data_IF_863947862416
#
_entry.id   IF_863947862416
#
_cell.length_a   1.000
_cell.length_b   1.000
_cell.length_c   1.000
_cell.angle_alpha   90.00
_cell.angle_beta   90.00
_cell.angle_gamma   90.00
#
_symmetry.space_group_name_H-M   'P 1'
#
loop_
_entity.id
_entity.type
_entity.pdbx_description
1 polymer ?
#
# COMPACT_ATOMS: atom_id res chain seq x y z
N UNK A 1 11.23 10.00 16.70
CA UNK A 1 11.27 8.65 15.92
C UNK A 1 12.14 8.85 14.42
N UNK A 2 12.78 7.58 14.89
CA UNK A 2 14.13 7.79 13.78
C UNK A 2 13.65 7.06 12.20
N UNK A 3 13.39 7.79 11.05
CA UNK A 3 13.21 7.20 9.74
C UNK A 3 14.21 6.40 9.27
N UNK A 4 13.50 5.49 8.86
CA UNK A 4 14.68 4.32 8.49
C UNK A 4 15.30 4.53 7.12
N UNK A 5 16.37 4.72 7.15
CA UNK A 5 17.08 5.18 5.81
C UNK A 5 16.33 4.72 4.64
N UNK A 6 15.84 5.55 3.50
CA UNK A 6 14.62 5.27 2.71
C UNK A 6 15.96 3.92 1.71
N UNK A 7 15.21 2.80 1.66
CA UNK A 7 15.89 1.83 0.82
C UNK A 7 14.73 1.24 -0.64
N UNK A 8 15.23 2.56 -1.69
CA UNK A 8 14.10 2.55 -2.73
C UNK A 8 14.16 0.81 -3.41
N UNK A 9 15.52 0.09 -3.02
CA UNK A 9 15.22 -1.08 -3.02
C UNK A 9 14.10 -1.92 -3.45
N UNK A 10 13.75 -2.16 -1.68
CA UNK A 10 12.92 -2.43 -1.17
C UNK A 10 11.14 -1.95 -1.65
N UNK A 11 11.33 -0.64 -1.30
CA UNK A 11 10.07 -0.52 -2.20
C UNK A 11 9.36 -0.43 -3.30
N UNK A 12 10.82 -0.46 -4.48
CA UNK A 12 10.69 -1.27 -5.84
C UNK A 12 10.24 -2.26 -5.51
N UNK A 13 10.57 -3.35 -4.83
CA UNK A 13 10.32 -4.78 -4.69
C UNK A 13 8.55 -5.06 -3.71
N UNK A 14 8.64 -4.14 -3.28
CA UNK A 14 6.99 -4.20 -2.84
C UNK A 14 6.11 -3.29 -3.85
N UNK A 15 6.20 -2.27 -4.89
CA UNK A 15 5.78 -2.08 -5.78
C UNK A 15 5.38 -3.40 -6.94
N UNK A 16 6.38 -3.74 -6.87
CA UNK A 16 6.55 -5.22 -8.16
C UNK A 16 5.46 -6.47 -7.73
N UNK A 17 5.52 -6.36 -6.33
CA UNK A 17 4.92 -7.73 -5.70
C UNK A 17 3.24 -7.43 -6.09
N UNK A 18 3.13 -5.73 -5.65
CA UNK A 18 1.89 -5.51 -4.84
C UNK A 18 1.40 -5.48 -6.36
N UNK A 19 1.64 -5.05 -7.92
CA UNK A 19 1.54 -5.01 -9.03
C UNK A 19 0.95 -6.57 -9.42
N UNK A 20 2.27 -7.12 -9.47
CA UNK A 20 1.75 -8.69 -9.93
C UNK A 20 0.60 -9.81 -9.41
N UNK A 21 0.47 -8.81 -7.54
CA UNK A 21 -1.03 -9.53 -7.12
C UNK A 21 -2.15 -9.00 -8.22
N UNK A 22 -2.25 -7.61 -8.42
CA UNK A 22 -3.08 -6.68 -9.19
C UNK A 22 -3.35 -7.69 -10.13
N UNK A 23 -2.26 -8.45 -11.19
CA UNK A 23 -2.16 -8.61 -12.49
C UNK A 23 -2.81 -10.29 -12.35
N UNK A 24 -3.14 -10.80 -11.60
CA UNK A 24 -3.59 -12.45 -11.51
C UNK A 24 -5.49 -12.06 -11.74
N UNK A 25 -5.48 -13.00 -12.71
CA UNK A 25 -6.73 -12.85 -13.29
C UNK A 25 -7.79 -13.18 -12.59
N UNK A 26 -9.23 -12.67 -11.95
CA UNK A 26 -10.30 -13.55 -11.45
C UNK A 26 -10.06 -13.49 -9.82
N UNK A 27 -9.52 -12.22 -10.19
CA UNK A 27 -9.21 -11.74 -8.42
C UNK A 27 -10.80 -10.78 -7.99
N UNK A 28 -10.99 -10.94 -6.71
CA UNK A 28 -12.49 -10.51 -6.68
C UNK A 28 -12.31 -8.76 -6.82
N UNK A 29 -12.95 -7.80 -7.54
CA UNK A 29 -12.98 -6.31 -7.20
C UNK A 29 -12.03 -5.56 -6.04
N UNK A 30 -11.58 -5.24 -6.29
CA UNK A 30 -10.84 -3.99 -5.41
C UNK A 30 -10.23 -4.79 -3.76
N UNK A 31 -9.96 -6.35 -3.90
CA UNK A 31 -9.33 -7.09 -3.13
C UNK A 31 -7.58 -6.96 -3.75
N UNK A 32 -6.88 -5.26 -3.25
CA UNK A 32 -5.59 -5.55 -3.47
C UNK A 32 -4.82 -4.99 -2.26
N UNK A 33 -3.14 -5.32 -2.42
CA UNK A 33 -2.28 -5.13 -1.32
C UNK A 33 -2.17 -3.14 -1.52
N UNK A 34 -2.47 -2.43 -2.25
CA UNK A 34 -2.35 -1.43 -2.08
C UNK A 34 -2.00 -0.56 -0.61
N UNK A 35 -2.85 -0.88 0.01
CA UNK A 35 -3.39 -0.20 1.55
C UNK A 35 -2.37 -1.02 2.33
N UNK A 36 -2.31 -1.97 1.98
CA UNK A 36 -1.54 -3.23 3.00
C UNK A 36 0.33 -2.92 3.11
N UNK A 37 0.52 -2.32 1.74
CA UNK A 37 2.21 -1.54 1.36
C UNK A 37 2.11 -0.16 1.73
N UNK A 38 1.01 0.54 1.01
CA UNK A 38 1.21 2.18 1.53
C UNK A 38 1.20 2.29 2.54
N UNK A 39 0.64 1.69 4.00
CA UNK A 39 0.72 1.97 5.13
C UNK A 39 2.30 1.83 5.78
N UNK A 40 2.68 0.43 5.93
CA UNK A 40 3.57 0.34 5.92
C UNK A 40 5.13 1.46 5.64
N UNK A 41 4.78 1.80 4.58
CA UNK A 41 5.85 2.68 3.51
C UNK A 41 5.52 4.13 3.93
N UNK A 42 4.45 4.83 4.25
CA UNK A 42 4.46 5.90 5.01
C UNK A 42 4.84 5.61 6.57
N UNK A 43 4.80 4.66 7.22
CA UNK A 43 5.25 4.86 8.61
C UNK A 43 6.89 5.09 8.20
N UNK A 44 7.47 4.04 7.87
CA UNK A 44 8.47 3.42 7.69
C UNK A 44 9.56 4.72 6.64
N UNK A 45 8.87 5.78 5.72
CA UNK A 45 9.99 6.67 5.01
C UNK A 45 9.00 7.67 5.00
N UNK A 46 7.93 7.86 5.74
CA UNK A 46 6.89 9.26 5.76
C UNK A 46 6.09 9.18 4.43
N UNK A 47 5.17 9.80 4.88
CA UNK A 47 3.80 10.71 3.41
C UNK A 47 4.30 10.62 2.29
N UNK A 48 5.03 11.13 2.07
CA UNK A 48 5.09 11.26 0.46
C UNK A 48 5.83 9.99 -0.31
N UNK A 49 6.04 9.33 0.71
CA UNK A 49 6.50 8.03 0.04
C UNK A 49 5.22 6.79 -0.40
N UNK A 50 4.76 6.94 0.68
CA UNK A 50 3.47 5.96 0.42
C UNK A 50 2.17 6.74 -0.64
N UNK A 51 2.37 8.33 -0.31
CA UNK A 51 1.56 9.12 -1.63
C UNK A 51 2.02 8.60 -2.70
N UNK A 52 3.55 8.87 -3.36
CA UNK A 52 4.37 8.19 -4.52
C UNK A 52 3.45 6.67 -4.18
N UNK A 53 4.13 6.11 -3.57
CA UNK A 53 4.14 4.34 -3.90
C UNK A 53 2.20 4.15 -4.47
N UNK A 54 1.38 4.88 -3.70
CA UNK A 54 -0.03 5.12 -4.02
C UNK A 54 0.19 5.30 -5.61
N UNK A 55 0.36 6.44 -6.01
CA UNK A 55 0.09 7.16 -6.90
C UNK A 55 0.66 6.00 -8.45
N UNK A 56 1.48 5.80 -8.26
CA UNK A 56 2.61 4.74 -8.85
C UNK A 56 1.85 3.56 -9.44
N UNK A 57 1.63 2.89 -8.21
CA UNK A 57 1.06 1.75 -7.90
C UNK A 57 -0.39 1.27 -8.94
N UNK A 58 -0.89 2.72 -8.86
CA UNK A 58 -2.44 2.73 -9.68
C UNK A 58 -2.15 2.86 -10.81
N UNK A 59 -0.97 4.16 -11.25
CA UNK A 59 -1.16 4.53 -12.74
C UNK A 59 -0.21 3.23 -13.10
N UNK A 60 0.56 2.86 -13.06
CA UNK A 60 1.53 1.58 -13.60
C UNK A 60 0.50 0.42 -14.03
N UNK A 61 -0.24 -0.02 -12.86
CA UNK A 61 -1.34 -1.22 -13.08
C UNK A 61 -2.28 -0.70 -14.04
N UNK A 62 -3.24 0.67 -14.17
CA UNK A 62 -4.19 0.83 -14.97
C UNK A 62 -3.48 1.12 -16.53
N UNK A 63 -2.29 1.25 -16.68
CA UNK A 63 -0.84 1.41 -18.46
C UNK A 63 -0.93 0.29 -18.84
N UNK A 64 -0.61 -1.02 -17.55
CA UNK A 64 -0.40 -2.42 -18.17
C UNK A 64 -1.79 -3.30 -18.30
N UNK A 65 -2.68 -2.90 -17.99
CA UNK A 65 -3.70 -3.63 -17.89
C UNK A 65 -4.82 -2.95 -18.98
N UNK A 66 -4.18 -1.73 -19.65
CA UNK A 66 -4.89 -0.63 -20.56
C UNK A 66 -6.55 -0.68 -20.12
N UNK A 67 -6.33 -0.21 -18.67
CA UNK A 67 -7.51 0.52 -18.22
C UNK A 67 -7.26 1.88 -17.82
N UNK A 68 -6.78 3.04 -18.34
CA UNK A 68 -7.00 4.04 -17.70
C UNK A 68 -7.99 4.88 -18.31
N UNK A 69 -8.51 5.62 -17.36
CA UNK A 69 -9.97 6.47 -17.78
C UNK A 69 -10.37 7.55 -16.74
N UNK A 70 -11.22 7.70 -16.86
CA UNK A 70 -11.89 8.86 -15.41
C UNK A 70 -11.78 7.66 -14.19
N UNK A 71 -12.01 6.75 -13.55
CA UNK A 71 -11.76 5.73 -12.55
C UNK A 71 -10.07 5.66 -12.21
N UNK A 72 -9.12 5.92 -12.92
CA UNK A 72 -8.13 6.37 -12.72
C UNK A 72 -7.62 7.27 -11.95
N UNK A 73 -8.67 8.57 -12.77
CA UNK A 73 -7.85 9.93 -11.49
C UNK A 73 -8.53 9.99 -10.01
N UNK A 74 -9.73 9.15 -10.25
CA UNK A 74 -10.59 9.32 -9.11
C UNK A 74 -9.62 8.19 -7.84
N UNK A 75 -9.39 7.03 -8.27
CA UNK A 75 -8.77 6.57 -7.87
C UNK A 75 -7.06 6.33 -7.44
N UNK A 76 -6.25 7.09 -7.86
CA UNK A 76 -4.89 7.89 -7.98
C UNK A 76 -5.28 9.08 -6.70
N UNK A 77 -6.08 9.64 -6.82
CA UNK A 77 -6.74 10.95 -5.74
C UNK A 77 -6.92 10.64 -4.58
N UNK A 78 -7.96 9.70 -4.59
CA UNK A 78 -8.30 8.98 -3.13
C UNK A 78 -7.29 8.47 -2.33
N UNK A 79 -6.33 7.32 -3.27
CA UNK A 79 -5.04 6.53 -2.44
C UNK A 79 -4.12 7.37 -2.31
N UNK A 80 -4.01 8.30 -3.58
CA UNK A 80 -2.92 9.36 -3.11
C UNK A 80 -2.89 10.52 -1.78
N UNK A 81 -4.11 10.63 -1.16
CA UNK A 81 -5.14 11.53 -0.23
C UNK A 81 -4.55 10.62 1.20
N UNK A 82 -5.03 8.78 0.90
CA UNK A 82 -4.85 8.02 2.03
C UNK A 82 -3.34 7.62 2.17
N UNK A 83 -2.54 8.26 1.15
CA UNK A 83 -1.07 7.89 1.33
C UNK A 83 -0.20 8.90 2.09
N UNK A 84 -0.54 10.43 2.00
CA UNK A 84 -0.58 11.30 2.60
C UNK A 84 -0.87 11.16 4.42
N UNK A 85 -2.45 10.86 4.10
CA UNK A 85 -2.83 10.62 5.71
C UNK A 85 -2.34 9.63 6.09
N UNK A 86 -1.88 8.37 5.61
CA UNK A 86 -1.24 7.33 6.52
C UNK A 86 0.29 7.96 7.08
N UNK A 87 1.27 8.74 6.83
CA UNK A 87 2.03 9.54 7.16
C UNK A 87 1.89 10.58 8.20
N UNK A 88 1.26 11.34 8.19
CA UNK A 88 0.37 11.81 9.59
C UNK A 88 -0.04 11.01 10.65
N UNK A 89 -0.83 10.37 10.58
CA UNK A 89 -1.83 9.15 10.95
C UNK A 89 -0.48 8.16 12.07
N UNK A 90 -0.19 7.57 11.25
CA UNK A 90 1.63 6.99 11.68
C UNK A 90 2.73 7.59 12.20
N UNK A 91 2.78 8.88 12.20
CA UNK A 91 3.27 10.03 13.02
C UNK A 91 2.81 9.38 14.77
N UNK A 92 1.70 9.64 14.98
CA UNK A 92 0.92 9.76 16.12
C UNK A 92 0.77 8.17 16.65
N UNK A 93 0.62 7.40 15.60
CA UNK A 93 0.44 5.79 15.95
C UNK A 93 1.69 4.98 15.98
N UNK A 94 1.69 3.96 16.99
CA UNK A 94 2.63 2.76 16.84
C UNK A 94 2.00 2.48 15.40
N UNK A 95 3.27 0.99 15.11
CA UNK A 95 3.34 -0.03 13.82
C UNK A 95 2.77 -1.01 14.63
N UNK A 96 1.58 -1.39 14.88
CA UNK A 96 0.43 -2.32 15.71
C UNK A 96 0.01 -2.78 14.24
N UNK A 97 -0.59 -4.45 14.47
CA UNK A 97 -1.15 -4.75 13.30
C UNK A 97 -2.67 -3.96 13.75
N UNK A 98 -3.10 -3.51 14.80
CA UNK A 98 -4.90 -2.93 15.21
C UNK A 98 -4.68 -1.13 14.45
N UNK A 99 -3.39 -1.20 14.55
CA UNK A 99 -3.24 0.04 14.08
C UNK A 99 -3.79 0.46 12.58
N UNK A 100 -3.03 -0.68 11.74
CA UNK A 100 -3.42 -1.12 10.50
C UNK A 100 -4.55 -1.29 10.11
N UNK A 101 -5.30 -2.19 10.65
CA UNK A 101 -6.79 -2.51 10.45
C UNK A 101 -7.47 -1.25 10.97
N UNK A 102 -7.24 -0.60 11.84
CA UNK A 102 -8.46 1.10 12.16
C UNK A 102 -8.14 1.55 11.10
N UNK A 103 -6.52 2.13 10.51
CA UNK A 103 -6.29 2.97 9.34
C UNK A 103 -7.20 1.93 7.99
N UNK A 104 -6.90 1.12 7.63
CA UNK A 104 -7.92 0.19 6.58
C UNK A 104 -9.24 0.31 6.20
N UNK A 105 -10.08 0.35 7.82
CA UNK A 105 -11.65 0.29 7.70
C UNK A 105 -11.63 1.73 7.49
N UNK A 106 -11.34 2.69 7.93
CA UNK A 106 -11.68 4.15 7.66
C UNK A 106 -11.17 4.74 6.21
N UNK A 107 -9.87 4.11 5.63
CA UNK A 107 -9.67 4.35 4.40
C UNK A 107 -10.19 3.52 3.52
N UNK A 108 -10.50 2.64 3.84
CA UNK A 108 -11.47 2.02 2.49
C UNK A 108 -12.90 2.86 2.58
N UNK A 109 -13.45 2.82 3.63
CA UNK A 109 -14.71 3.44 3.78
C UNK A 109 -14.50 5.10 2.87
N UNK A 110 -13.00 5.71 3.32
CA UNK A 110 -12.71 7.09 2.88
C UNK A 110 -12.90 6.74 0.44
N UNK A 111 -12.18 5.74 0.37
CA UNK A 111 -11.93 5.40 -0.93
C UNK A 111 -13.72 4.94 -1.46
N UNK A 112 -14.03 3.96 -1.07
CA UNK A 112 -15.25 3.66 -1.96
C UNK A 112 -16.52 5.12 -1.72
N UNK A 113 -16.38 5.90 -0.20
CA UNK A 113 -17.04 6.75 -0.78
C UNK A 113 -16.91 8.00 -1.62
N UNK A 114 -14.83 8.25 -2.05
CA UNK A 114 -14.93 8.76 -3.46
C UNK A 114 -14.84 8.50 -4.44
N UNK A 115 -14.63 7.15 -4.80
CA UNK A 115 -15.23 6.50 -5.55
C UNK A 115 -16.36 5.77 -6.29
N UNK A 116 -16.86 5.13 -5.62
CA UNK A 116 -18.34 4.86 -5.61
C UNK A 116 -19.57 5.32 -5.76
N UNK A 117 -19.38 5.92 -4.79
CA UNK A 117 -20.47 6.76 -4.80
C UNK A 117 -20.61 8.62 -5.73
N UNK A 118 -19.18 8.57 -6.27
CA UNK A 118 -19.10 9.97 -7.36
C UNK A 118 -18.99 9.86 -8.87
N UNK A 119 -18.43 8.10 -9.15
CA UNK A 119 -17.83 8.15 -10.71
C UNK A 119 -19.01 7.67 -11.19
N UNK A 120 -19.97 6.67 -10.76
CA UNK A 120 -21.01 6.39 -11.29
C UNK A 120 -21.80 7.51 -11.70
N UNK A 121 -22.57 8.18 -10.49
CA UNK A 121 -23.40 9.28 -10.43
C UNK A 121 -23.12 10.43 -11.51
N UNK A 122 -22.09 10.98 -11.08
CA UNK A 122 -21.57 11.90 -12.14
C UNK A 122 -21.02 11.96 -13.53
N UNK A 123 -20.17 10.83 -14.30
CA UNK A 123 -19.95 10.38 -15.64
C UNK A 123 -21.17 9.86 -16.05
N UNK A 124 -21.77 8.24 -15.51
CA UNK A 124 -22.85 7.54 -16.01
C UNK A 124 -24.41 7.78 -16.06
N UNK A 125 -24.29 8.75 -15.61
CA UNK A 125 -25.67 9.32 -15.08
C UNK A 125 -26.71 8.29 -13.86
N UNK A 126 -25.88 7.49 -13.41
CA UNK A 126 -26.27 6.36 -12.51
C UNK A 126 -27.08 7.05 -11.53
N UNK A 127 -28.48 6.82 -11.15
CA UNK A 127 -29.06 7.35 -9.71
C UNK A 127 -28.30 6.92 -8.65
N UNK A 128 -28.23 7.80 -7.67
CA UNK A 128 -27.32 7.84 -6.57
C UNK A 128 -27.54 6.81 -5.76
N UNK A 129 -29.11 6.32 -5.41
CA UNK A 129 -29.90 4.84 -5.04
C UNK A 129 -28.59 3.91 -5.78
N UNK A 130 -29.00 3.93 -6.55
CA UNK A 130 -28.73 2.39 -7.70
C UNK A 130 -27.01 2.36 -6.93
N UNK A 131 -26.48 3.52 -7.23
CA UNK A 131 -24.73 3.74 -6.52
C UNK A 131 -24.34 3.10 -5.13
N UNK A 132 -25.05 3.66 -4.25
CA UNK A 132 -25.47 3.37 -2.97
C UNK A 132 -25.72 1.90 -2.49
N UNK A 133 -26.87 1.39 -2.89
CA UNK A 133 -27.31 0.40 -3.12
C UNK A 133 -26.05 -0.99 -3.24
N UNK A 134 -25.47 -0.76 -4.31
CA UNK A 134 -24.26 -1.19 -5.27
C UNK A 134 -23.00 -1.19 -4.34
N UNK A 135 -23.22 -0.46 -3.66
CA UNK A 135 -21.16 -0.06 -3.00
C UNK A 135 -21.59 -0.68 -1.40
N UNK A 136 -22.72 -1.25 -1.32
CA UNK A 136 -22.38 -1.73 -0.23
C UNK A 136 -21.85 -3.17 -0.14
N UNK A 137 -22.49 -4.08 -0.93
CA UNK A 137 -21.67 -5.74 -1.32
C UNK A 137 -20.28 -5.13 -1.57
N UNK A 138 -20.05 -4.38 -2.06
CA UNK A 138 -18.80 -4.34 -2.88
C UNK A 138 -17.94 -3.51 -1.51
N UNK A 139 -18.43 -2.95 -1.09
CA UNK A 139 -17.44 -1.79 0.14
C UNK A 139 -16.97 -3.24 1.46
N UNK A 140 -18.19 -4.11 1.69
CA UNK A 140 -18.38 -5.37 2.35
C UNK A 140 -16.94 -6.10 2.14
N UNK A 141 -16.85 -6.56 1.02
CA UNK A 141 -15.58 -7.14 0.23
C UNK A 141 -14.45 -6.74 0.58
N UNK A 142 -14.36 -5.04 -0.19
CA UNK A 142 -13.33 -4.37 -0.16
C UNK A 142 -12.34 -4.81 1.91
N UNK A 143 -13.44 -4.43 2.40
CA UNK A 143 -13.02 -4.24 3.66
C UNK A 143 -12.69 -5.01 4.04
N UNK A 144 -13.30 -6.19 3.72
CA UNK A 144 -12.99 -8.05 4.30
C UNK A 144 -11.07 -8.24 3.68
N UNK A 145 -11.15 -7.90 2.32
CA UNK A 145 -9.64 -7.89 2.24
C UNK A 145 -8.56 -7.15 2.03
N UNK A 146 -8.95 -5.29 2.71
CA UNK A 146 -8.05 -4.71 3.00
C UNK A 146 -7.52 -4.96 4.88
N UNK A 147 -8.97 -5.34 5.46
CA UNK A 147 -8.25 -5.51 6.78
C UNK A 147 -7.99 -6.76 7.02
N UNK A 148 -7.69 -7.99 6.02
CA UNK A 148 -7.18 -9.07 6.49
C UNK A 148 -5.73 -8.75 5.89
N UNK A 149 -5.28 -7.96 4.37
CA UNK A 149 -4.16 -7.96 4.47
C UNK A 149 -3.56 -6.70 5.22
N UNK A 150 -4.34 -6.14 6.20
CA UNK A 150 -3.61 -4.98 6.72
C UNK A 150 -3.21 -5.76 8.15
N UNK A 151 -4.08 -6.80 8.74
CA UNK A 151 -3.78 -7.56 9.93
C UNK A 151 -2.48 -8.04 9.85
N UNK A 152 -2.57 -9.08 8.67
CA UNK A 152 -1.16 -9.70 8.42
C UNK A 152 -0.50 -9.31 7.79
N UNK A 153 -0.29 -8.54 6.05
CA UNK A 153 0.31 -8.48 5.74
C UNK A 153 1.52 -6.80 6.09
N UNK A 154 0.69 -6.13 6.72
CA UNK A 154 0.89 -4.74 7.01
C UNK A 154 2.42 -4.32 7.81
N UNK A 155 2.14 -5.26 8.85
CA UNK A 155 3.44 -5.59 10.26
C UNK A 155 4.64 -6.28 9.58
N UNK A 156 4.32 -7.14 8.83
CA UNK A 156 5.43 -7.99 7.75
C UNK A 156 6.01 -7.15 7.11
N UNK A 157 5.85 -6.52 6.56
CA UNK A 157 5.96 -5.79 5.22
C UNK A 157 6.79 -4.33 6.30
N UNK A 158 5.83 -3.47 7.15
CA UNK A 158 7.31 -3.09 7.86
C UNK A 158 8.10 -3.38 8.44
N UNK A 159 7.89 -4.72 8.75
CA UNK A 159 9.54 -5.19 9.35
C UNK A 159 10.66 -5.19 8.18
N UNK A 160 10.02 -5.56 7.00
CA UNK A 160 10.99 -5.46 6.12
C UNK A 160 11.50 -4.31 5.60
N UNK A 161 10.77 -3.39 5.21
CA UNK A 161 11.04 -2.29 5.50
C UNK A 161 12.47 -1.71 6.69
N UNK A 162 11.89 -1.42 7.56
CA UNK A 162 12.99 -1.51 8.53
C UNK A 162 14.04 -2.36 8.89
N UNK A 163 13.85 -3.55 8.56
CA UNK A 163 15.29 -4.52 8.99
C UNK A 163 16.39 -3.91 8.55
N UNK A 164 17.33 -3.74 8.94
CA UNK A 164 18.99 -3.36 8.34
C UNK A 164 19.84 -4.62 8.12
N UNK A 165 20.04 -4.33 7.10
CA UNK A 165 20.94 -5.77 6.60
C UNK A 165 22.30 -4.95 7.15
N UNK A 166 22.06 -7.05 8.18
CA UNK A 166 23.49 -7.75 8.82
C UNK A 166 24.92 -7.52 7.54
N UNK A 167 25.35 -6.51 7.48
CA UNK A 167 26.86 -6.47 7.09
C UNK A 167 27.51 -7.39 7.11
N UNK A 168 26.90 -8.68 7.02
CA UNK A 168 28.61 -9.96 6.84
C UNK A 168 29.04 -9.68 5.80
N UNK A 169 30.16 -8.60 6.19
CA UNK A 169 31.44 -8.74 5.81
C UNK A 169 32.32 -9.75 6.61
N UNK A 170 32.29 -10.99 6.34
CA UNK A 170 33.41 -11.81 6.60
C UNK A 170 34.86 -11.53 6.20
N UNK A 171 35.70 -11.25 7.25
CA UNK A 171 36.83 -10.36 6.16
C UNK A 171 37.64 -11.60 5.92
N UNK A 172 37.81 -12.16 5.02
CA UNK A 172 38.51 -13.53 4.33
C UNK A 172 39.90 -13.05 4.35
N UNK A 173 40.09 -12.52 5.50
CA UNK A 173 41.60 -12.29 5.54
C UNK A 173 42.35 -12.50 7.29
N UNK A 174 42.26 -13.87 7.49
CA UNK A 174 43.10 -14.12 8.75
C UNK A 174 44.76 -13.91 8.40
N UNK A 175 45.42 -13.25 8.86
CA UNK A 175 46.74 -12.61 8.38
C UNK A 175 47.67 -14.46 9.11
N UNK A 176 47.85 -15.03 7.87
CA UNK A 176 49.00 -16.24 8.43
C UNK A 176 49.96 -15.98 9.19
N UNK A 177 50.18 -16.14 10.82
CA UNK A 177 50.96 -16.28 11.15
C UNK A 177 51.91 -17.07 10.85
N UNK A 178 53.03 -16.39 10.47
CA UNK A 178 54.16 -17.24 9.72
C UNK A 178 55.36 -17.53 10.96
N UNK A 179 54.88 -18.84 11.86
CA UNK A 179 56.14 -18.91 12.58
C UNK A 179 57.13 -19.11 12.02
N UNK A 180 58.07 -18.11 12.53
CA UNK A 180 59.15 -18.57 12.22
C UNK A 180 60.24 -19.43 12.97
N UNK A 181 60.56 -19.73 12.51
CA UNK A 181 61.64 -20.93 13.59
C UNK A 181 62.97 -20.86 12.64
#
# INVERSE_FOLDING_TARGET
MHSAKKNYLKLSIALILCLLVRLIPLRAPNIEPILAVMMPASKAYGALVGFSFAILSILLYDVLSGTIGVQTFFTVFAYGLLGLWAGSYFKKNQASRWSYVRFAIIGTLFFDAVTGLTVGPIFYNQPFTQSLLGQIPFTALHLIGNVSFAFVLSPAIYHFFVKKKKSEIVPLISPLKTKII
#
